data_IF_030725934260
#
_entry.id   IF_030725934260
#
_cell.length_a   1.000
_cell.length_b   1.000
_cell.length_c   1.000
_cell.angle_alpha   90.00
_cell.angle_beta   90.00
_cell.angle_gamma   90.00
#
_symmetry.space_group_name_H-M   'P 1'
#
loop_
_entity.id
_entity.type
_entity.pdbx_description
1 polymer ?
#
# COMPACT_ATOMS: atom_id res chain seq x y z
N UNK A 1 13.18 -62.19 -22.55
CA UNK A 1 11.69 -61.18 -23.47
C UNK A 1 12.33 -59.78 -24.01
N UNK A 2 11.77 -59.67 -24.71
CA UNK A 2 12.59 -58.24 -25.37
C UNK A 2 11.12 -57.40 -25.27
N UNK A 3 11.33 -56.29 -24.49
CA UNK A 3 10.22 -55.16 -24.26
C UNK A 3 10.69 -53.96 -25.24
N UNK A 4 9.35 -53.23 -25.56
CA UNK A 4 9.59 -52.83 -26.71
C UNK A 4 9.76 -51.45 -26.15
N UNK A 5 10.29 -50.38 -27.47
CA UNK A 5 10.61 -48.92 -27.04
C UNK A 5 9.37 -48.48 -27.59
N UNK A 6 8.64 -47.49 -26.95
CA UNK A 6 7.82 -46.55 -27.98
C UNK A 6 8.47 -45.37 -28.01
N UNK A 7 8.42 -44.87 -29.49
CA UNK A 7 8.43 -43.16 -29.07
C UNK A 7 7.45 -42.50 -29.19
N UNK A 8 7.58 -41.20 -28.04
CA UNK A 8 7.19 -40.23 -28.07
C UNK A 8 7.09 -38.99 -29.14
N UNK A 9 5.53 -38.50 -29.59
CA UNK A 9 5.31 -37.73 -30.52
C UNK A 9 5.21 -36.54 -29.87
N UNK A 10 6.00 -35.78 -30.45
CA UNK A 10 5.54 -34.09 -30.22
C UNK A 10 4.25 -33.66 -30.39
N UNK A 11 3.59 -32.63 -30.18
CA UNK A 11 2.33 -32.45 -30.14
C UNK A 11 2.72 -30.64 -30.48
N UNK A 12 2.49 -30.41 -31.67
CA UNK A 12 2.85 -28.98 -31.99
C UNK A 12 1.76 -28.70 -32.18
N UNK A 13 1.86 -27.77 -31.15
CA UNK A 13 0.67 -26.54 -30.59
C UNK A 13 0.63 -25.18 -31.62
N UNK A 14 -0.23 -25.20 -32.45
CA UNK A 14 -0.01 -23.23 -32.82
C UNK A 14 -0.46 -22.57 -32.30
N UNK A 15 0.03 -21.56 -32.04
CA UNK A 15 -0.60 -20.61 -30.92
C UNK A 15 -1.81 -19.48 -31.63
N UNK A 16 -2.85 -20.11 -31.37
CA UNK A 16 -4.27 -19.83 -31.92
C UNK A 16 -4.26 -18.65 -30.56
N UNK A 17 -4.39 -17.49 -31.76
CA UNK A 17 -4.26 -15.83 -31.09
C UNK A 17 -5.67 -15.45 -31.06
N UNK A 18 -6.24 -16.47 -29.60
CA UNK A 18 -7.96 -15.74 -29.45
C UNK A 18 -7.79 -14.50 -28.85
N UNK A 19 -7.68 -13.33 -29.25
CA UNK A 19 -8.77 -12.07 -28.44
C UNK A 19 -9.72 -11.89 -27.90
N UNK A 20 -9.64 -12.75 -26.03
CA UNK A 20 -10.93 -12.41 -26.02
C UNK A 20 -10.80 -10.94 -25.14
N UNK A 21 -11.80 -10.38 -25.79
CA UNK A 21 -12.75 -9.03 -24.94
C UNK A 21 -12.20 -9.00 -23.70
N UNK A 22 -11.29 -8.18 -22.93
CA UNK A 22 -11.13 -7.92 -21.62
C UNK A 22 -12.40 -7.17 -21.16
N UNK A 23 -13.35 -7.46 -21.10
CA UNK A 23 -14.12 -6.50 -20.54
C UNK A 23 -13.59 -5.71 -18.71
N UNK A 24 -13.33 -4.85 -19.09
CA UNK A 24 -13.28 -3.60 -17.75
C UNK A 24 -13.99 -3.23 -17.39
N UNK A 25 -14.64 -3.46 -16.18
CA UNK A 25 -15.69 -3.04 -15.73
C UNK A 25 -15.12 -1.22 -14.94
N UNK A 26 -15.98 -0.68 -16.32
CA UNK A 26 -15.76 1.29 -15.92
C UNK A 26 -17.13 1.72 -15.23
N UNK A 27 -16.54 2.03 -14.12
CA UNK A 27 -17.22 2.72 -13.12
C UNK A 27 -17.56 4.13 -13.16
N UNK A 28 -18.44 4.37 -14.42
CA UNK A 28 -18.73 5.66 -14.56
C UNK A 28 -20.15 5.67 -14.20
N UNK A 29 -20.56 5.81 -13.31
CA UNK A 29 -22.40 5.80 -13.16
C UNK A 29 -22.14 7.34 -12.37
N UNK A 30 -22.34 8.00 -12.83
CA UNK A 30 -23.05 9.85 -12.40
C UNK A 30 -24.35 9.99 -12.02
N UNK A 31 -24.82 9.00 -11.99
CA UNK A 31 -26.89 9.31 -11.89
C UNK A 31 -27.08 7.53 -11.13
N UNK A 32 -27.06 7.09 -10.03
CA UNK A 32 -27.75 6.82 -9.23
C UNK A 32 -28.95 6.93 -8.00
N UNK A 33 -29.75 7.32 -8.92
CA UNK A 33 -30.93 7.61 -7.90
C UNK A 33 -31.82 6.92 -8.09
N UNK A 34 -32.54 5.90 -7.52
CA UNK A 34 -33.14 5.04 -8.23
C UNK A 34 -34.31 5.43 -6.64
N UNK A 35 -35.04 6.06 -6.90
CA UNK A 35 -36.41 5.62 -6.01
C UNK A 35 -37.72 5.19 -6.21
N UNK A 36 -37.33 4.36 -5.53
CA UNK A 36 -38.18 2.99 -4.88
C UNK A 36 -39.36 3.63 -4.35
N UNK A 37 -40.39 3.90 -4.93
CA UNK A 37 -41.73 4.18 -4.77
C UNK A 37 -42.41 2.84 -3.48
N UNK A 38 -42.85 2.60 -2.14
CA UNK A 38 -43.80 1.50 -1.74
C UNK A 38 -43.95 0.37 -2.03
N UNK A 39 -43.81 0.09 -0.34
CA UNK A 39 -44.54 -1.00 -0.11
C UNK A 39 -44.37 -0.90 1.25
N UNK A 40 -45.37 -0.93 2.33
CA UNK A 40 -45.67 -0.84 3.55
C UNK A 40 -45.30 -2.06 4.55
N UNK A 41 -43.79 -1.65 5.65
CA UNK A 41 -43.41 -2.36 6.58
C UNK A 41 -42.90 -1.53 7.55
N UNK A 42 -43.92 -1.84 8.87
CA UNK A 42 -43.64 -0.73 10.39
C UNK A 42 -42.03 -1.16 10.53
N UNK A 43 -40.93 -0.14 10.57
CA UNK A 43 -40.28 0.08 11.86
C UNK A 43 -39.87 1.44 12.02
N UNK A 44 -40.21 1.85 13.53
CA UNK A 44 -40.14 2.81 13.58
C UNK A 44 -38.54 3.21 14.42
N UNK A 45 -37.92 3.65 13.67
CA UNK A 45 -36.37 4.66 13.38
C UNK A 45 -36.78 5.66 12.96
N UNK A 46 -36.49 6.34 14.12
CA UNK A 46 -36.89 8.49 13.65
C UNK A 46 -36.15 8.52 12.28
N UNK A 47 -36.00 8.93 11.11
CA UNK A 47 -35.77 9.56 10.36
C UNK A 47 -35.82 11.13 10.59
N UNK A 48 -35.48 11.89 11.15
CA UNK A 48 -34.92 13.24 10.85
C UNK A 48 -34.94 13.89 9.82
N UNK A 49 -35.94 14.88 9.31
CA UNK A 49 -36.11 15.63 7.90
C UNK A 49 -34.38 15.93 7.40
N UNK A 50 -33.75 14.70 6.74
CA UNK A 50 -32.56 15.26 5.86
C UNK A 50 -33.04 16.36 4.47
N UNK A 51 -32.60 17.83 5.42
CA UNK A 51 -32.55 18.94 4.43
C UNK A 51 -31.45 18.34 3.59
N UNK A 52 -31.86 18.62 2.29
CA UNK A 52 -30.56 18.61 1.31
C UNK A 52 -29.51 18.95 1.69
N UNK A 53 -28.64 18.88 2.46
CA UNK A 53 -27.23 18.62 2.66
C UNK A 53 -26.57 19.10 1.60
N UNK A 54 -25.96 20.37 0.48
CA UNK A 54 -25.21 20.94 -0.31
C UNK A 54 -23.92 19.31 -0.14
N UNK A 55 -24.06 18.24 -0.84
CA UNK A 55 -23.19 17.31 -0.35
C UNK A 55 -21.78 17.39 -1.40
N UNK A 56 -20.83 18.07 -0.67
CA UNK A 56 -19.17 18.72 -1.06
C UNK A 56 -18.86 17.73 -1.65
N UNK A 57 -18.34 17.76 -2.77
CA UNK A 57 -17.37 16.80 -3.62
C UNK A 57 -16.60 16.09 -3.01
N UNK A 58 -16.49 14.41 -2.45
CA UNK A 58 -15.75 14.06 -1.88
C UNK A 58 -14.10 14.49 -1.82
N UNK A 59 -13.57 14.97 -2.92
CA UNK A 59 -12.38 15.17 -3.29
C UNK A 59 -12.20 16.45 -2.20
N UNK A 60 -13.35 17.65 -2.21
CA UNK A 60 -12.87 18.76 -1.17
C UNK A 60 -13.08 18.32 0.24
N UNK A 61 -12.90 17.30 0.76
CA UNK A 61 -12.38 16.95 2.31
C UNK A 61 -10.97 16.45 2.30
N UNK A 62 -10.17 15.93 0.98
CA UNK A 62 -8.92 16.16 1.14
C UNK A 62 -8.19 17.27 0.91
N UNK A 63 -7.02 16.96 1.83
CA UNK A 63 -5.47 17.96 1.34
C UNK A 63 -5.34 18.12 -0.10
N UNK A 64 -5.39 19.49 -0.30
CA UNK A 64 -5.07 20.11 -1.57
C UNK A 64 -3.51 19.28 -2.44
N UNK A 65 -2.73 18.98 -1.30
CA UNK A 65 -1.51 18.77 -1.01
C UNK A 65 -1.17 17.41 -1.37
N UNK A 66 -2.79 16.41 -0.87
CA UNK A 66 -2.61 15.39 -0.62
C UNK A 66 -3.26 14.66 -1.92
N UNK A 67 -3.65 15.56 -2.97
CA UNK A 67 -4.16 14.86 -4.26
C UNK A 67 -3.20 15.45 -4.97
N UNK A 68 -2.59 16.50 -5.21
CA UNK A 68 -1.46 16.97 -5.89
C UNK A 68 -0.77 16.20 -5.76
N UNK A 69 0.46 15.37 -4.50
CA UNK A 69 1.41 14.32 -4.18
C UNK A 69 0.90 13.18 -4.75
N UNK A 70 -0.42 12.60 -4.74
CA UNK A 70 -1.11 11.15 -5.33
C UNK A 70 -1.10 11.64 -7.05
N UNK A 71 -1.00 12.62 -7.29
CA UNK A 71 -1.43 12.84 -8.93
C UNK A 71 0.10 12.89 -9.52
N UNK A 72 1.08 13.66 -8.74
CA UNK A 72 2.26 13.42 -9.59
C UNK A 72 2.86 11.96 -9.34
N UNK A 73 2.58 11.36 -8.57
CA UNK A 73 3.24 9.85 -8.21
C UNK A 73 2.44 8.98 -9.37
N UNK A 74 1.41 9.13 -9.51
CA UNK A 74 0.02 8.23 -10.34
C UNK A 74 0.75 8.88 -12.36
N UNK A 75 1.03 10.13 -12.15
CA UNK A 75 1.57 10.01 -13.88
C UNK A 75 3.06 9.65 -13.98
N UNK A 76 3.93 9.89 -12.68
CA UNK A 76 5.37 9.27 -12.85
C UNK A 76 5.56 7.64 -13.57
N UNK A 77 4.52 7.06 -11.99
CA UNK A 77 3.87 5.56 -12.37
C UNK A 77 3.48 4.84 -13.34
N UNK A 78 2.92 5.69 -14.38
CA UNK A 78 1.44 5.51 -15.41
C UNK A 78 2.88 5.83 -16.71
N UNK A 79 3.65 6.65 -16.51
CA UNK A 79 4.62 6.98 -17.27
C UNK A 79 5.85 5.70 -17.90
N UNK A 80 5.72 4.70 -19.02
CA UNK A 80 6.64 3.95 -19.06
C UNK A 80 8.30 5.00 -19.67
N UNK A 81 8.13 5.86 -19.69
CA UNK A 81 9.08 7.02 -20.23
C UNK A 81 9.87 7.27 -18.89
N UNK A 82 9.51 7.45 -17.81
CA UNK A 82 9.19 8.81 -16.11
C UNK A 82 9.42 7.35 -15.44
N UNK A 83 9.19 6.31 -15.51
CA UNK A 83 8.98 5.26 -14.37
C UNK A 83 10.51 4.76 -14.47
N UNK A 84 11.57 3.85 -15.35
CA UNK A 84 12.66 3.49 -15.68
C UNK A 84 13.46 4.51 -15.54
N UNK A 85 13.89 5.56 -15.65
CA UNK A 85 14.85 6.53 -14.51
C UNK A 85 14.41 6.95 -13.44
N UNK A 86 12.96 6.56 -12.67
CA UNK A 86 12.98 7.04 -11.79
C UNK A 86 13.00 5.82 -10.69
N UNK A 87 12.80 4.12 -11.39
CA UNK A 87 13.30 3.11 -10.80
C UNK A 87 14.76 3.02 -10.77
N UNK A 88 15.51 3.38 -11.49
CA UNK A 88 16.93 3.66 -11.74
C UNK A 88 17.49 4.34 -10.87
N UNK A 89 17.12 5.72 -10.09
CA UNK A 89 17.60 6.48 -9.22
C UNK A 89 16.81 5.86 -7.69
N UNK A 90 16.24 5.66 -7.50
CA UNK A 90 15.57 4.48 -6.43
C UNK A 90 16.62 3.56 -6.00
N UNK A 91 16.49 2.64 -6.99
CA UNK A 91 17.69 1.59 -6.95
C UNK A 91 19.14 2.03 -6.30
N UNK A 92 19.27 3.47 -6.95
CA UNK A 92 20.96 3.82 -6.95
C UNK A 92 20.71 4.07 -5.26
N UNK A 93 19.59 5.15 -5.09
CA UNK A 93 19.39 5.02 -3.54
C UNK A 93 19.32 4.37 -2.41
N UNK A 94 18.86 3.01 -2.85
CA UNK A 94 18.79 2.05 -1.69
C UNK A 94 20.00 1.29 -1.77
N UNK A 95 21.19 2.01 -2.72
CA UNK A 95 22.24 0.84 -2.63
C UNK A 95 23.10 1.99 -3.11
N UNK A 96 23.49 2.60 -1.87
CA UNK A 96 24.51 3.98 -2.45
C UNK A 96 25.68 3.42 -2.26
N UNK A 97 26.44 3.84 -3.65
CA UNK A 97 28.41 3.74 -4.20
C UNK A 97 28.58 5.05 -3.45
N UNK A 98 28.14 6.40 -3.10
CA UNK A 98 29.42 7.35 -2.22
C UNK A 98 28.10 7.72 -1.43
N UNK A 99 29.04 8.57 -0.41
CA UNK A 99 28.71 9.04 1.07
C UNK A 99 27.07 10.41 0.07
N UNK A 100 27.27 10.67 -0.33
CA UNK A 100 26.69 11.97 -0.65
C UNK A 100 25.18 11.21 -1.41
N UNK A 101 25.36 10.22 -1.88
CA UNK A 101 24.02 9.45 -2.22
C UNK A 101 23.45 8.39 -0.96
N UNK A 102 23.85 8.77 0.03
CA UNK A 102 23.49 7.62 1.23
C UNK A 102 22.47 8.83 1.98
N UNK A 103 21.50 8.27 1.95
CA UNK A 103 19.91 8.87 2.63
C UNK A 103 20.60 8.95 4.15
N UNK A 104 21.56 8.31 4.87
CA UNK A 104 21.51 8.34 6.19
C UNK A 104 22.74 9.14 6.28
N UNK A 105 23.23 9.40 5.49
CA UNK A 105 24.83 10.21 5.79
C UNK A 105 24.45 11.23 5.24
N UNK A 106 23.97 11.96 4.52
CA UNK A 106 23.82 12.91 3.75
C UNK A 106 22.26 13.51 4.31
N UNK A 107 22.37 14.59 5.20
CA UNK A 107 20.69 15.47 6.25
C UNK A 107 20.15 16.01 5.32
N UNK A 108 20.68 16.39 4.14
CA UNK A 108 19.95 17.47 2.98
C UNK A 108 19.41 16.39 2.20
N UNK A 109 19.71 15.10 1.54
CA UNK A 109 18.72 14.05 1.13
C UNK A 109 18.11 13.40 1.91
N UNK A 110 18.59 13.15 2.77
CA UNK A 110 17.53 12.89 4.36
C UNK A 110 16.17 13.30 4.72
N UNK A 111 16.53 14.94 4.88
CA UNK A 111 15.21 15.42 4.69
C UNK A 111 14.41 15.45 3.67
N UNK A 112 14.91 15.64 2.35
CA UNK A 112 14.05 15.58 1.12
C UNK A 112 13.45 14.15 1.24
N UNK A 113 14.34 13.02 1.32
CA UNK A 113 13.14 11.61 1.39
C UNK A 113 12.36 11.52 2.33
N UNK A 114 12.84 11.95 3.32
CA UNK A 114 11.81 11.90 4.66
C UNK A 114 10.44 12.77 3.98
N UNK A 115 10.46 13.81 3.58
CA UNK A 115 9.21 14.79 3.23
C UNK A 115 8.85 14.44 2.00
N UNK A 116 9.06 14.15 1.32
CA UNK A 116 8.75 12.93 -0.06
C UNK A 116 8.04 11.98 0.25
N UNK A 117 8.62 10.87 0.12
CA UNK A 117 8.86 9.49 -0.37
C UNK A 117 8.10 8.76 0.90
N UNK A 118 8.92 9.22 2.10
CA UNK A 118 8.34 8.39 3.40
C UNK A 118 7.36 9.17 3.58
N UNK A 119 6.96 10.32 4.09
CA UNK A 119 5.70 11.05 4.35
C UNK A 119 4.33 10.71 3.47
N UNK A 120 4.81 10.10 2.51
CA UNK A 120 3.67 9.53 1.49
C UNK A 120 3.29 8.17 1.53
N UNK A 121 4.29 7.33 1.97
CA UNK A 121 4.23 5.82 2.32
C UNK A 121 4.18 5.01 3.53
N UNK A 122 4.34 5.81 4.55
CA UNK A 122 4.85 5.21 5.71
C UNK A 122 3.85 6.71 6.64
N UNK A 123 3.67 5.61 8.13
CA UNK A 123 2.61 6.57 9.03
C UNK A 123 3.82 7.35 9.86
N UNK A 124 5.04 6.98 10.06
CA UNK A 124 5.79 7.82 10.87
C UNK A 124 7.63 6.63 11.64
N UNK A 125 8.41 6.89 11.86
CA UNK A 125 9.05 5.98 12.28
C UNK A 125 9.16 6.00 13.82
N UNK A 126 8.57 7.12 14.75
CA UNK A 126 8.52 7.30 15.97
C UNK A 126 6.66 7.05 16.28
N UNK A 127 6.66 7.00 17.84
CA UNK A 127 5.39 6.80 17.88
C UNK A 127 4.43 8.43 17.95
N UNK A 128 5.56 9.33 18.08
CA UNK A 128 4.52 10.48 17.96
C UNK A 128 4.46 10.88 16.87
N UNK A 129 5.33 10.43 15.46
CA UNK A 129 4.65 10.50 13.89
C UNK A 129 3.82 9.73 13.75
N UNK A 130 3.62 8.57 13.87
CA UNK A 130 2.61 8.08 13.93
C UNK A 130 1.04 7.97 14.75
N UNK A 131 1.45 8.26 15.69
CA UNK A 131 0.51 8.75 15.85
C UNK A 131 -0.22 10.10 15.86
N UNK A 132 0.37 10.96 15.08
CA UNK A 132 -0.06 12.19 14.35
C UNK A 132 -0.69 11.76 13.07
N UNK A 133 -0.08 11.00 12.31
CA UNK A 133 -0.46 10.60 11.07
C UNK A 133 -1.76 9.90 11.25
N UNK A 134 -2.09 8.68 12.39
CA UNK A 134 -3.47 8.98 12.85
C UNK A 134 -4.40 9.61 13.01
N UNK A 135 -4.38 10.76 14.17
CA UNK A 135 -5.13 11.67 13.90
C UNK A 135 -5.54 12.46 12.53
N UNK A 136 -4.40 12.57 12.27
CA UNK A 136 -4.33 13.47 10.68
C UNK A 136 -5.68 12.68 9.67
N UNK A 137 -5.90 11.26 9.67
CA UNK A 137 -6.75 10.12 9.01
C UNK A 137 -7.28 10.57 9.13
N UNK A 138 -7.46 10.01 10.97
CA UNK A 138 -9.27 9.96 11.07
C UNK A 138 -10.20 11.71 11.33
N UNK A 139 -9.45 12.60 11.05
CA UNK A 139 -9.53 14.05 10.85
C UNK A 139 -10.34 14.26 9.65
N UNK A 140 -9.89 13.23 8.46
CA UNK A 140 -10.58 13.30 7.33
C UNK A 140 -12.10 12.32 7.51
N UNK A 141 -12.27 11.75 8.35
CA UNK A 141 -13.42 10.52 8.25
C UNK A 141 -13.50 9.31 8.46
N UNK A 142 -12.03 9.51 8.44
CA UNK A 142 -11.99 7.21 8.46
C UNK A 142 -12.01 7.42 9.88
N UNK A 143 -12.48 5.74 10.22
CA UNK A 143 -12.91 5.45 11.39
C UNK A 143 -11.80 5.14 12.32
N UNK A 144 -10.41 5.20 11.58
CA UNK A 144 -9.48 4.02 12.17
C UNK A 144 -8.39 3.81 10.84
N UNK A 145 -7.01 3.46 11.26
CA UNK A 145 -6.01 2.69 10.47
C UNK A 145 -5.73 1.66 10.53
N UNK A 146 -5.03 0.82 9.66
CA UNK A 146 -4.19 -0.53 10.13
C UNK A 146 -3.08 0.08 10.06
N UNK A 147 -2.41 -0.16 10.90
CA UNK A 147 -0.61 -0.22 11.46
C UNK A 147 -0.11 -1.55 10.88
N UNK A 148 1.00 -1.65 9.96
CA UNK A 148 1.90 -2.79 9.84
C UNK A 148 3.17 -1.89 10.17
N UNK A 149 3.86 -3.08 10.93
CA UNK A 149 5.46 -3.25 11.33
C UNK A 149 6.14 -3.23 9.81
N UNK A 150 6.86 -2.34 9.37
CA UNK A 150 7.39 -1.85 8.36
C UNK A 150 9.00 -2.55 8.06
N UNK A 151 9.37 -2.99 8.77
CA UNK A 151 10.62 -3.95 9.20
C UNK A 151 10.74 -5.61 8.78
N UNK A 152 10.89 -5.49 7.03
CA UNK A 152 10.96 -6.64 6.68
C UNK A 152 12.40 -7.07 6.86
N UNK A 153 12.56 -8.37 7.70
CA UNK A 153 14.29 -9.25 7.61
C UNK A 153 14.13 -9.51 6.51
N UNK A 154 14.97 -9.29 5.47
CA UNK A 154 15.96 -9.83 4.30
C UNK A 154 16.44 -11.04 4.33
N UNK A 155 15.36 -11.93 3.91
CA UNK A 155 15.73 -13.41 4.08
C UNK A 155 16.83 -13.76 2.49
N UNK A 156 18.03 -14.02 3.14
CA UNK A 156 18.16 -14.15 1.75
C UNK A 156 19.96 -12.76 1.54
N UNK A 157 19.68 -11.65 2.46
CA UNK A 157 21.16 -11.17 1.98
C UNK A 157 22.18 -10.67 3.53
N UNK A 158 21.51 -11.35 4.41
CA UNK A 158 21.91 -11.52 5.81
C UNK A 158 22.91 -13.11 5.12
N UNK A 159 24.20 -12.67 5.43
CA UNK A 159 25.30 -14.11 5.61
C UNK A 159 25.06 -15.09 6.64
N UNK A 160 23.82 -14.71 6.90
CA UNK A 160 23.59 -16.18 8.19
C UNK A 160 23.08 -17.13 7.93
N UNK A 161 23.39 -17.97 8.24
CA UNK A 161 23.43 -19.60 8.12
C UNK A 161 21.95 -19.78 8.49
N UNK A 162 21.03 -20.34 7.60
CA UNK A 162 19.66 -20.13 7.94
C UNK A 162 19.46 -21.74 9.01
N UNK A 163 20.23 -22.53 9.71
CA UNK A 163 20.70 -22.92 10.56
C UNK A 163 21.26 -22.60 11.81
N UNK A 164 21.21 -21.02 12.01
CA UNK A 164 22.06 -20.17 13.21
C UNK A 164 20.77 -20.34 14.32
N UNK A 165 20.20 -21.24 15.18
CA UNK A 165 19.03 -20.78 15.91
C UNK A 165 19.85 -19.47 16.68
N UNK A 166 20.57 -19.17 16.94
CA UNK A 166 20.84 -17.39 17.49
C UNK A 166 20.77 -16.65 16.70
N UNK A 167 20.62 -16.31 15.33
CA UNK A 167 20.32 -15.52 14.48
C UNK A 167 18.66 -15.36 14.07
N UNK A 168 18.55 -16.81 14.23
CA UNK A 168 16.85 -17.02 13.92
C UNK A 168 16.06 -16.24 15.17
N UNK A 169 16.59 -16.71 16.49
CA UNK A 169 15.58 -16.07 17.88
C UNK A 169 15.93 -14.45 18.01
N UNK A 170 16.87 -13.76 17.47
CA UNK A 170 17.45 -12.66 17.30
C UNK A 170 16.31 -12.00 16.47
N UNK A 171 16.00 -12.31 15.13
CA UNK A 171 15.06 -12.33 14.18
C UNK A 171 13.37 -12.11 14.77
N UNK A 172 13.33 -13.53 15.21
CA UNK A 172 12.35 -13.19 16.23
C UNK A 172 11.88 -12.44 17.15
N UNK A 173 12.78 -12.14 18.03
CA UNK A 173 12.68 -11.06 19.22
C UNK A 173 12.60 -9.65 18.53
N UNK A 174 12.71 -9.28 17.91
CA UNK A 174 13.45 -7.94 16.85
C UNK A 174 11.56 -8.03 15.90
N UNK A 175 11.25 -8.82 15.75
CA UNK A 175 10.01 -8.82 14.91
C UNK A 175 8.94 -8.92 16.12
N UNK A 176 8.83 -9.54 17.22
CA UNK A 176 8.44 -9.58 18.50
C UNK A 176 7.87 -8.12 19.03
N UNK A 177 9.24 -7.30 19.53
CA UNK A 177 9.35 -5.92 19.48
C UNK A 177 9.48 -5.33 18.88
N UNK A 178 9.31 -5.30 17.50
CA UNK A 178 8.82 -4.32 16.78
C UNK A 178 7.31 -4.29 16.56
N UNK A 179 6.27 -5.56 16.67
CA UNK A 179 5.03 -5.71 16.76
C UNK A 179 4.74 -4.88 17.73
N UNK A 180 5.29 -5.19 19.42
CA UNK A 180 4.62 -4.97 20.27
C UNK A 180 4.73 -3.02 20.40
N UNK A 181 5.54 -2.65 19.69
CA UNK A 181 5.96 -1.42 19.70
C UNK A 181 4.34 -0.76 18.72
N UNK A 182 4.34 -1.65 17.67
CA UNK A 182 3.28 -1.30 16.77
C UNK A 182 2.11 -0.94 17.54
N UNK A 183 2.15 -2.26 18.51
CA UNK A 183 0.44 -2.10 19.23
C UNK A 183 0.34 -1.02 20.33
N UNK A 184 1.30 -0.96 20.94
CA UNK A 184 1.32 0.33 21.72
C UNK A 184 1.32 2.24 21.51
N UNK A 185 2.06 1.84 19.46
CA UNK A 185 1.16 3.26 18.87
C UNK A 185 -0.44 3.53 18.59
N UNK A 186 -1.37 2.40 18.49
CA UNK A 186 -2.21 2.14 17.70
C UNK A 186 -3.47 2.80 18.64
N UNK A 187 -4.44 3.57 18.34
CA UNK A 187 -5.20 3.96 19.46
C UNK A 187 -6.49 3.53 19.41
N UNK A 188 -7.50 3.46 20.16
CA UNK A 188 -9.02 3.36 20.04
C UNK A 188 -9.62 3.38 18.47
N UNK A 189 -10.56 2.34 18.16
CA UNK A 189 -11.14 2.24 16.60
C UNK A 189 -9.58 1.64 15.35
N UNK A 190 -8.56 1.54 15.43
CA UNK A 190 -7.35 1.02 15.00
C UNK A 190 -6.92 -0.42 15.32
N UNK A 191 -6.43 -0.79 14.14
CA UNK A 191 -6.01 -2.71 13.85
C UNK A 191 -4.64 -2.35 13.71
N UNK A 192 -4.25 -3.54 14.41
CA UNK A 192 -2.63 -4.01 13.46
C UNK A 192 -2.79 -5.46 12.98
N UNK A 193 -1.74 -4.95 12.02
CA UNK A 193 -1.47 -5.57 10.78
C UNK A 193 -0.27 -7.16 11.23
N UNK A 194 -0.35 -8.26 11.46
CA UNK A 194 0.32 -8.89 11.92
C UNK A 194 0.90 -9.92 10.43
N UNK A 195 1.92 -9.70 10.02
CA UNK A 195 2.35 -10.54 8.71
C UNK A 195 4.00 -11.31 9.12
#
# INVERSE_FOLDING_TARGET
>A
MKAARRPLRPLAGTPSSVLTPRYVSRTSNPKSSVATSTTTTNNVWQQEPQTPKQELSPLAKLPISSVLRSLVILSVSSSSLLLKPCIKTLSMLAHPKTALLDVAKNPLLNMLVKHTIYKQFNAGENKLEVQRSIEDIKRLGYRGVLLGYAKEVLVGESNVDPKDEQAAREEIQMWLDGTLQTVDMAQEGDFVALK
#
